data_IF_970102145879
#
_entry.id   IF_970102145879
#
_cell.length_a   1.000
_cell.length_b   1.000
_cell.length_c   1.000
_cell.angle_alpha   90.00
_cell.angle_beta   90.00
_cell.angle_gamma   90.00
#
_symmetry.space_group_name_H-M   'P 1'
#
loop_
_entity.id
_entity.type
_entity.pdbx_description
1 polymer ?
#
# COMPACT_ATOMS: atom_id res chain seq x y z
N UNK A 1 -0.38 0.53 10.79
CA UNK A 1 -0.31 0.86 9.35
C UNK A 1 -1.12 2.28 9.10
N UNK A 2 -0.14 2.81 8.49
CA UNK A 2 -0.31 4.75 7.69
C UNK A 2 -0.58 4.76 6.30
N UNK A 3 -1.75 5.57 6.21
CA UNK A 3 -2.25 5.78 4.98
C UNK A 3 -1.99 7.20 4.74
N UNK A 4 -0.94 8.20 3.94
CA UNK A 4 -0.73 9.22 3.52
C UNK A 4 -1.05 9.35 1.97
N UNK A 5 -1.75 10.48 1.41
CA UNK A 5 -1.53 10.75 -0.04
C UNK A 5 -0.40 11.30 -0.01
N UNK A 6 0.61 11.35 -1.40
CA UNK A 6 1.69 11.80 -1.71
C UNK A 6 1.32 12.58 -3.53
N UNK A 7 1.33 13.82 -3.34
CA UNK A 7 1.05 14.24 -4.95
C UNK A 7 3.03 14.19 -5.58
N UNK A 8 2.49 13.77 -6.59
CA UNK A 8 3.53 13.52 -7.60
C UNK A 8 3.43 14.40 -8.97
N UNK A 9 4.37 14.21 -9.59
CA UNK A 9 4.18 15.47 -10.95
C UNK A 9 5.16 14.55 -11.80
N UNK A 10 4.21 13.86 -12.45
CA UNK A 10 5.07 13.22 -13.70
C UNK A 10 5.10 14.26 -14.72
N UNK A 11 6.38 14.47 -15.12
CA UNK A 11 6.63 15.27 -16.44
C UNK A 11 5.85 14.98 -17.45
N UNK A 12 4.79 15.70 -17.80
CA UNK A 12 4.43 15.40 -19.32
C UNK A 12 3.15 16.02 -19.89
N UNK A 13 1.37 16.40 -18.84
CA UNK A 13 0.77 16.69 -19.10
C UNK A 13 0.08 17.34 -17.73
N UNK A 14 -0.72 18.15 -17.82
CA UNK A 14 -1.80 18.64 -17.24
C UNK A 14 -2.91 17.12 -16.75
N UNK A 15 -3.66 16.59 -15.87
CA UNK A 15 -3.43 17.24 -14.62
C UNK A 15 -2.50 16.97 -13.44
N UNK A 16 -2.40 17.45 -12.67
CA UNK A 16 -1.50 16.80 -11.40
C UNK A 16 -2.46 15.46 -10.82
N UNK A 17 -1.23 14.35 -10.19
CA UNK A 17 -1.93 12.82 -10.05
C UNK A 17 -1.35 12.94 -8.55
N UNK A 18 -2.32 12.65 -7.85
CA UNK A 18 -1.67 11.25 -6.83
C UNK A 18 -2.02 10.17 -6.12
N UNK A 19 -0.93 10.04 -5.47
CA UNK A 19 -0.62 8.34 -4.90
C UNK A 19 -1.03 8.28 -3.43
N UNK A 20 -1.84 6.92 -2.87
CA UNK A 20 -1.74 6.55 -1.26
C UNK A 20 -0.32 5.90 -1.23
N UNK A 21 0.57 6.37 -0.12
CA UNK A 21 1.65 5.53 0.35
C UNK A 21 0.94 4.73 1.22
N UNK A 22 1.09 3.24 1.07
CA UNK A 22 0.58 2.85 2.18
C UNK A 22 1.83 1.53 2.88
N UNK A 23 1.97 2.09 4.54
CA UNK A 23 3.19 1.00 5.12
C UNK A 23 2.64 0.85 5.81
N UNK A 24 2.95 -0.41 6.33
CA UNK A 24 3.01 -1.47 6.87
C UNK A 24 4.08 -1.90 8.11
N UNK A 25 3.85 -1.61 9.44
CA UNK A 25 5.36 -1.84 9.98
C UNK A 25 5.23 -2.54 11.35
N UNK A 26 5.80 -3.54 11.35
CA UNK A 26 5.54 -5.02 12.03
C UNK A 26 6.44 -4.63 13.36
N UNK A 27 6.25 -4.69 14.39
CA UNK A 27 7.44 -4.15 15.03
C UNK A 27 8.01 -5.25 16.08
N UNK A 28 7.03 -6.35 15.95
CA UNK A 28 7.16 -7.83 16.34
C UNK A 28 8.30 -8.62 15.47
N UNK A 29 8.19 -8.69 14.85
CA UNK A 29 8.87 -9.34 13.55
C UNK A 29 10.22 -8.57 12.56
N UNK A 30 10.27 -7.02 13.17
CA UNK A 30 11.35 -6.27 12.57
C UNK A 30 10.77 -6.35 11.01
N UNK A 31 9.40 -6.05 10.40
CA UNK A 31 8.97 -6.07 9.07
C UNK A 31 8.75 -5.02 8.75
N UNK A 32 9.00 -4.06 7.80
CA UNK A 32 8.60 -3.13 6.91
C UNK A 32 7.97 -3.64 5.84
N UNK A 33 7.07 -3.11 5.20
CA UNK A 33 6.51 -2.92 3.62
C UNK A 33 6.08 -2.07 3.50
N UNK A 34 6.18 -1.34 2.23
CA UNK A 34 5.80 -0.30 1.73
C UNK A 34 5.02 -0.24 0.03
N UNK A 35 4.31 0.16 -0.08
CA UNK A 35 3.22 -0.01 -1.07
C UNK A 35 2.85 0.94 -2.13
N UNK A 36 2.68 1.53 -3.11
CA UNK A 36 1.92 2.88 -3.73
C UNK A 36 0.77 2.13 -4.37
N UNK A 37 -0.53 2.89 -4.13
CA UNK A 37 -1.48 2.75 -5.21
C UNK A 37 -1.71 3.07 -6.32
N UNK A 38 -2.44 2.84 -7.34
CA UNK A 38 -2.50 3.81 -8.49
C UNK A 38 -2.54 5.15 -8.63
N UNK A 39 -2.06 5.81 -9.43
CA UNK A 39 -2.08 7.35 -9.96
C UNK A 39 -3.74 7.64 -9.94
N UNK A 40 -4.06 8.75 -9.49
CA UNK A 40 -5.40 9.09 -9.34
C UNK A 40 -5.42 10.13 -9.54
N UNK A 41 -6.10 10.64 -10.60
CA UNK A 41 -6.09 12.57 -10.67
C UNK A 41 -6.33 13.32 -9.33
N UNK A 42 -5.12 14.46 -9.37
CA UNK A 42 -5.10 15.25 -8.25
C UNK A 42 -6.87 16.21 -7.73
N UNK A 43 -7.29 16.64 -9.00
CA UNK A 43 -8.72 17.32 -9.30
C UNK A 43 -9.70 16.72 -8.26
N UNK A 44 -9.33 15.37 -7.62
CA UNK A 44 -10.46 14.27 -7.13
C UNK A 44 -10.18 14.55 -5.79
N UNK A 45 -9.30 15.36 -5.53
CA UNK A 45 -8.73 15.87 -3.84
C UNK A 45 -10.16 17.20 -3.61
N UNK A 46 -10.40 17.89 -4.76
CA UNK A 46 -10.60 19.42 -4.76
C UNK A 46 -12.34 19.39 -4.92
N UNK A 47 -12.88 18.01 -4.86
CA UNK A 47 -14.33 17.60 -5.25
C UNK A 47 -15.22 17.37 -4.22
N UNK A 48 -16.35 18.12 -3.65
CA UNK A 48 -17.34 18.07 -2.96
C UNK A 48 -17.75 16.47 -2.73
N UNK A 49 -17.67 15.68 -1.49
CA UNK A 49 -18.21 14.79 -1.73
C UNK A 49 -19.96 14.37 -1.52
N UNK A 50 -20.34 15.49 -1.53
CA UNK A 50 -21.92 14.57 -2.04
C UNK A 50 -22.25 15.17 -3.18
N UNK A 51 -21.03 15.45 -4.54
CA UNK A 51 -21.26 15.74 -5.56
C UNK A 51 -21.42 14.39 -6.14
N UNK A 52 -20.49 13.73 -5.96
CA UNK A 52 -19.20 12.31 -6.59
C UNK A 52 -19.11 11.21 -6.02
N UNK A 53 -19.96 10.56 -5.57
CA UNK A 53 -19.80 9.43 -4.29
C UNK A 53 -18.83 8.35 -5.21
N UNK A 54 -19.42 8.31 -6.45
CA UNK A 54 -18.37 7.45 -7.63
C UNK A 54 -16.69 7.68 -7.67
N UNK A 55 -16.35 9.06 -6.82
CA UNK A 55 -14.97 9.36 -7.28
C UNK A 55 -14.28 9.20 -5.87
N UNK A 56 -15.12 8.61 -4.97
CA UNK A 56 -14.93 8.09 -3.24
C UNK A 56 -14.90 6.86 -3.53
N UNK A 57 -15.54 6.04 -3.92
CA UNK A 57 -15.53 4.40 -4.08
C UNK A 57 -14.42 4.23 -5.35
N UNK A 58 -13.58 4.97 -5.93
CA UNK A 58 -12.54 4.80 -6.88
C UNK A 58 -11.55 5.15 -5.90
N UNK A 59 -11.67 6.11 -4.80
CA UNK A 59 -10.30 6.31 -3.78
C UNK A 59 -9.98 4.92 -3.24
N UNK A 60 -11.28 4.62 -2.52
CA UNK A 60 -11.57 3.38 -1.73
C UNK A 60 -11.10 2.06 -2.25
N UNK A 61 -11.62 1.83 -3.67
CA UNK A 61 -11.23 0.63 -4.10
C UNK A 61 -9.33 0.70 -4.60
N UNK A 62 -9.00 1.76 -4.91
CA UNK A 62 -7.39 1.76 -4.76
C UNK A 62 -6.58 1.77 -3.69
N UNK A 63 -6.75 2.30 -1.97
CA UNK A 63 -6.27 1.71 -1.17
C UNK A 63 -6.93 0.57 -0.79
N UNK A 64 -8.17 0.10 -0.84
CA UNK A 64 -8.08 -1.65 -0.60
C UNK A 64 -7.13 -2.57 -1.45
N UNK A 65 -6.92 -2.77 -3.05
CA UNK A 65 -5.85 -3.05 -3.71
C UNK A 65 -4.47 -2.96 -3.33
N UNK A 66 -4.40 -1.50 -2.64
CA UNK A 66 -2.63 -1.38 -2.10
C UNK A 66 -2.82 -2.33 -0.94
N UNK A 67 -3.73 -2.04 -0.02
CA UNK A 67 -3.68 -2.80 1.77
C UNK A 67 -3.54 -4.74 1.16
N UNK A 68 -4.36 -4.91 0.09
CA UNK A 68 -4.28 -6.21 -0.56
C UNK A 68 -2.99 -6.99 -0.49
N UNK A 69 -1.90 -6.12 -1.27
CA UNK A 69 -0.64 -6.07 -1.95
C UNK A 69 0.56 -6.24 -0.59
N UNK A 70 0.50 -5.28 0.09
CA UNK A 70 0.71 -5.22 1.59
C UNK A 70 0.64 -6.65 2.17
N UNK A 71 -0.36 -6.92 2.50
CA UNK A 71 -0.60 -8.12 3.01
C UNK A 71 -0.77 -9.35 2.58
N UNK A 72 -0.54 -9.47 1.63
CA UNK A 72 -0.19 -10.79 1.10
C UNK A 72 1.33 -10.74 0.76
N UNK A 73 2.39 -9.41 0.72
CA UNK A 73 3.60 -9.20 1.12
C UNK A 73 3.86 -9.78 2.54
N UNK A 74 2.87 -9.43 3.29
CA UNK A 74 3.41 -9.88 5.05
C UNK A 74 3.34 -11.17 5.57
N UNK A 75 2.00 -12.20 4.73
CA UNK A 75 1.75 -13.25 5.12
C UNK A 75 2.88 -13.69 3.98
N UNK A 76 3.41 -13.67 3.09
CA UNK A 76 4.27 -14.54 2.50
C UNK A 76 5.80 -14.48 2.58
N UNK A 77 6.50 -13.24 3.35
CA UNK A 77 7.68 -13.03 4.49
C UNK A 77 7.43 -13.88 5.67
N UNK A 78 6.32 -13.66 6.16
CA UNK A 78 6.20 -14.28 7.16
C UNK A 78 5.93 -16.17 7.54
N UNK A 79 5.70 -16.64 6.02
CA UNK A 79 5.34 -18.03 5.82
C UNK A 79 7.08 -18.37 5.42
N UNK A 80 7.67 -17.53 4.60
CA UNK A 80 9.03 -17.66 4.32
C UNK A 80 9.86 -17.45 5.37
N UNK A 81 9.72 -16.87 6.18
CA UNK A 81 10.81 -16.16 7.36
C UNK A 81 10.49 -17.27 8.63
N UNK A 82 9.37 -18.43 8.76
CA UNK A 82 8.68 -19.34 9.48
C UNK A 82 9.78 -20.33 9.16
N UNK A 83 10.10 -20.71 7.57
CA UNK A 83 11.00 -21.71 6.60
C UNK A 83 12.02 -21.43 6.90
N UNK A 84 12.92 -20.34 6.89
CA UNK A 84 14.50 -20.24 7.36
C UNK A 84 15.13 -20.98 8.78
N UNK A 85 13.72 -20.56 9.69
CA UNK A 85 14.25 -20.52 10.92
C UNK A 85 14.27 -22.44 11.42
N UNK A 86 13.35 -23.38 10.42
CA UNK A 86 12.81 -24.53 10.79
C UNK A 86 14.26 -25.11 10.38
N UNK A 87 14.43 -24.31 9.03
CA UNK A 87 15.67 -24.91 8.54
C UNK A 87 17.11 -24.79 9.43
N UNK A 88 17.46 -23.85 10.12
CA UNK A 88 18.29 -23.74 11.05
C UNK A 88 18.46 -24.63 12.14
N UNK A 89 17.39 -24.91 12.43
CA UNK A 89 16.84 -25.74 13.79
C UNK A 89 16.92 -27.75 13.69
N UNK A 90 16.97 -27.38 12.11
CA UNK A 90 16.77 -28.85 11.52
C UNK A 90 18.69 -29.72 11.18
N UNK A 91 19.59 -28.23 11.11
CA UNK A 91 20.70 -28.36 10.95
C UNK A 91 21.80 -28.78 12.00
N UNK A 92 21.43 -28.35 13.41
CA UNK A 92 21.75 -28.12 14.37
C UNK A 92 21.73 -29.88 15.56
N UNK A 93 20.71 -30.56 14.81
CA UNK A 93 20.78 -31.68 15.19
C UNK A 93 21.21 -33.10 14.49
#
# INVERSE_FOLDING_TARGET
>A
MSIQPCRATLAGSSPGHFLYVIVLSDPTHDLHHTTFSQALPASWLDVPYDENEWVEDRMVSAIRLGVQIVAQEYVWTRMKGGEKRKEEEAVEV
#
